data_IF_294832559140
#
_entry.id   IF_294832559140
#
_cell.length_a   1.000
_cell.length_b   1.000
_cell.length_c   1.000
_cell.angle_alpha   90.00
_cell.angle_beta   90.00
_cell.angle_gamma   90.00
#
_symmetry.space_group_name_H-M   'P 1'
#
loop_
_entity.id
_entity.type
_entity.pdbx_description
1 polymer ?
#
# COMPACT_ATOMS: atom_id res chain seq x y z
N UNK A 1 -73.41 18.00 -39.12
CA UNK A 1 -72.24 18.34 -39.19
C UNK A 1 -71.46 18.57 -38.29
N UNK A 2 -70.98 17.34 -37.64
CA UNK A 2 -69.93 17.23 -36.77
C UNK A 2 -68.72 17.45 -36.63
N UNK A 3 -68.26 18.84 -35.46
CA UNK A 3 -66.88 18.82 -35.45
C UNK A 3 -66.06 18.12 -34.60
N UNK A 4 -65.49 17.10 -35.02
CA UNK A 4 -64.12 16.47 -34.36
C UNK A 4 -63.08 17.30 -33.68
N UNK A 5 -63.31 17.51 -32.95
CA UNK A 5 -62.24 17.67 -31.85
C UNK A 5 -60.90 16.82 -32.02
N UNK A 6 -59.70 16.82 -32.02
CA UNK A 6 -59.00 15.71 -32.25
C UNK A 6 -57.96 16.39 -30.97
N UNK A 7 -57.95 16.07 -30.04
CA UNK A 7 -57.25 16.31 -28.87
C UNK A 7 -55.91 15.55 -29.09
N UNK A 8 -54.59 15.99 -29.60
CA UNK A 8 -53.85 15.03 -29.16
C UNK A 8 -52.81 15.09 -27.97
N UNK A 9 -52.96 14.07 -27.30
CA UNK A 9 -52.30 14.26 -26.04
C UNK A 9 -50.94 14.16 -26.09
N UNK A 10 -49.94 15.08 -25.97
CA UNK A 10 -48.35 15.18 -25.90
C UNK A 10 -47.91 14.90 -24.61
N UNK A 11 -48.03 13.27 -24.24
CA UNK A 11 -47.09 12.75 -23.67
C UNK A 11 -45.58 13.03 -23.48
N UNK A 12 -45.08 14.05 -22.49
CA UNK A 12 -43.58 14.14 -22.44
C UNK A 12 -43.19 13.25 -21.31
N UNK A 13 -42.48 12.87 -21.89
CA UNK A 13 -42.02 11.57 -21.24
C UNK A 13 -40.25 12.44 -20.70
N UNK A 14 -40.75 12.17 -19.17
CA UNK A 14 -39.67 12.87 -18.29
C UNK A 14 -38.83 11.77 -18.06
N UNK A 15 -37.83 11.75 -18.97
CA UNK A 15 -36.14 10.73 -18.76
C UNK A 15 -35.79 11.33 -17.36
N UNK A 16 -35.57 10.91 -16.49
CA UNK A 16 -35.08 11.75 -15.18
C UNK A 16 -33.89 10.24 -15.09
N UNK A 17 -32.55 11.64 -15.87
CA UNK A 17 -31.34 10.67 -15.66
C UNK A 17 -31.06 10.72 -14.03
N UNK A 18 -30.90 9.18 -13.47
CA UNK A 18 -30.57 9.17 -12.41
C UNK A 18 -29.14 9.10 -12.30
N UNK A 19 -28.82 10.20 -11.60
CA UNK A 19 -26.98 10.49 -11.73
C UNK A 19 -26.38 9.30 -10.70
N UNK A 20 -26.13 7.95 -11.15
CA UNK A 20 -25.76 7.30 -10.06
C UNK A 20 -24.32 7.66 -9.52
N UNK A 21 -24.23 8.31 -8.50
CA UNK A 21 -23.51 8.30 -7.61
C UNK A 21 -22.56 7.16 -7.35
N UNK A 22 -21.06 7.49 -7.36
CA UNK A 22 -20.29 6.29 -7.53
C UNK A 22 -19.89 6.48 -5.84
N UNK A 23 -20.30 5.31 -5.17
CA UNK A 23 -19.80 5.49 -3.79
C UNK A 23 -18.49 5.25 -3.75
N UNK A 24 -18.14 6.81 -3.05
CA UNK A 24 -16.94 6.62 -2.22
C UNK A 24 -16.64 6.38 -1.55
N UNK A 25 -14.98 5.00 -1.80
CA UNK A 25 -15.02 3.96 -0.72
C UNK A 25 -15.72 2.85 -0.27
N UNK A 26 -15.70 1.66 -0.95
CA UNK A 26 -16.52 0.60 -0.76
C UNK A 26 -15.65 -0.02 0.61
N UNK A 27 -16.34 -0.39 1.78
CA UNK A 27 -16.01 -0.82 3.19
C UNK A 27 -14.95 -2.01 2.64
N UNK A 28 -13.44 -1.91 3.20
CA UNK A 28 -12.75 -2.96 3.03
C UNK A 28 -12.29 -2.99 1.46
N UNK A 29 -12.01 -1.48 1.07
CA UNK A 29 -11.14 -1.78 -0.06
C UNK A 29 -9.88 -1.69 0.18
N UNK A 30 -9.17 -2.40 -0.39
CA UNK A 30 -7.88 -2.09 -0.07
C UNK A 30 -6.93 -1.44 -1.18
N UNK A 31 -6.47 -0.13 -0.85
CA UNK A 31 -5.32 0.70 -2.33
C UNK A 31 -4.04 0.44 -2.11
N UNK A 32 -3.72 0.29 -3.03
CA UNK A 32 -2.44 0.37 -4.14
C UNK A 32 -1.61 1.42 -3.75
N UNK A 33 -0.33 1.43 -2.89
CA UNK A 33 0.40 2.34 -3.18
C UNK A 33 2.02 1.89 -3.59
N UNK A 34 2.02 3.08 -4.25
CA UNK A 34 3.77 2.61 -5.29
C UNK A 34 5.52 2.53 -4.22
N UNK A 35 4.81 2.54 -3.32
CA UNK A 35 5.88 2.94 -2.22
C UNK A 35 5.62 2.67 -0.61
N UNK A 36 6.65 1.72 -0.45
CA UNK A 36 6.36 1.07 0.50
C UNK A 36 7.21 1.72 1.87
N UNK A 37 7.53 1.87 3.12
CA UNK A 37 8.33 2.45 3.86
C UNK A 37 8.91 1.46 4.88
N UNK A 38 9.78 1.41 5.06
CA UNK A 38 10.65 0.35 6.16
C UNK A 38 11.20 1.29 7.39
N UNK A 39 11.38 0.40 8.60
CA UNK A 39 12.20 0.80 9.43
C UNK A 39 13.34 -0.20 9.76
N UNK A 40 14.74 -0.49 9.51
CA UNK A 40 15.48 -1.24 9.87
C UNK A 40 16.50 -0.99 11.21
N UNK A 41 16.79 -2.18 11.79
CA UNK A 41 17.61 -1.83 13.15
C UNK A 41 19.02 -2.64 12.84
N UNK A 42 19.51 -2.26 13.55
CA UNK A 42 21.10 -2.99 13.04
C UNK A 42 21.39 -2.85 14.89
N UNK A 43 21.16 -4.44 15.38
CA UNK A 43 21.25 -4.70 16.96
C UNK A 43 22.63 -4.85 17.23
N UNK A 44 23.81 -4.24 16.38
CA UNK A 44 24.98 -4.74 17.01
C UNK A 44 25.51 -3.03 17.42
N UNK A 45 24.82 -1.95 16.51
CA UNK A 45 24.96 -0.34 16.67
C UNK A 45 24.02 -0.24 17.68
N UNK A 46 22.65 -0.44 17.35
CA UNK A 46 21.64 -0.01 17.75
C UNK A 46 20.54 0.92 17.28
N UNK A 47 21.36 1.06 16.02
CA UNK A 47 21.09 1.92 14.83
C UNK A 47 19.81 1.75 14.25
N UNK A 48 18.43 2.50 14.28
CA UNK A 48 17.31 2.76 13.23
C UNK A 48 17.54 3.78 12.27
N UNK A 49 17.10 3.06 11.06
CA UNK A 49 16.98 3.78 9.70
C UNK A 49 15.53 3.97 9.33
N UNK A 50 15.05 4.73 8.72
CA UNK A 50 13.71 4.63 7.54
C UNK A 50 14.49 4.49 5.87
N UNK A 51 13.72 3.69 5.21
CA UNK A 51 14.11 3.74 4.26
C UNK A 51 13.17 3.20 3.22
N UNK A 52 12.81 4.06 2.19
CA UNK A 52 11.58 4.13 0.92
C UNK A 52 11.40 2.92 0.00
N UNK A 53 11.16 2.28 -0.17
CA UNK A 53 11.07 1.23 -1.51
C UNK A 53 10.12 1.14 -2.96
N UNK A 54 10.08 1.81 -3.81
CA UNK A 54 9.21 1.53 -4.61
C UNK A 54 9.03 0.33 -4.97
N UNK A 55 7.70 -0.28 -5.22
CA UNK A 55 6.87 -1.51 -5.61
C UNK A 55 7.43 -2.28 -6.44
N UNK A 56 8.58 -3.62 -6.65
CA UNK A 56 9.23 -4.13 -7.30
C UNK A 56 10.35 -3.83 -7.10
N UNK A 57 11.00 -2.70 -6.80
CA UNK A 57 12.27 -2.49 -6.50
C UNK A 57 12.77 -3.28 -5.33
N UNK A 58 14.37 -3.21 -5.33
CA UNK A 58 15.13 -3.46 -4.07
C UNK A 58 16.05 -2.43 -3.54
N UNK A 59 15.72 -2.49 -2.32
CA UNK A 59 17.08 -1.75 -1.31
C UNK A 59 17.84 -2.71 -0.85
N UNK A 60 18.52 -1.90 -0.38
CA UNK A 60 19.57 -3.24 0.86
C UNK A 60 19.56 -1.96 2.32
N UNK A 61 19.42 -2.99 2.83
CA UNK A 61 20.02 -2.56 4.50
C UNK A 61 21.07 -3.46 4.92
N UNK A 62 22.06 -3.22 5.22
CA UNK A 62 23.24 -4.25 5.82
C UNK A 62 23.21 -5.07 4.89
N UNK A 63 23.53 -6.34 5.24
CA UNK A 63 23.27 -7.66 4.55
C UNK A 63 21.68 -8.20 3.71
N UNK A 64 20.86 -7.27 3.58
CA UNK A 64 19.74 -7.64 3.62
C UNK A 64 19.27 -7.09 2.39
N UNK A 65 18.69 -7.88 1.56
CA UNK A 65 17.75 -7.06 0.01
C UNK A 65 16.26 -7.23 0.42
N UNK A 66 15.50 -5.50 0.53
CA UNK A 66 14.14 -5.76 0.51
C UNK A 66 13.76 -5.63 -0.53
N UNK A 67 12.37 -6.26 -1.06
CA UNK A 67 11.86 -5.97 -1.84
C UNK A 67 10.05 -6.05 -2.19
N UNK A 68 9.65 -4.92 -1.80
CA UNK A 68 7.98 -5.56 -1.92
C UNK A 68 7.44 -5.22 -2.96
N UNK A 69 6.18 -6.20 -2.74
CA UNK A 69 5.30 -6.61 -4.13
C UNK A 69 4.27 -5.39 -3.88
N UNK A 70 4.04 -5.24 -2.75
CA UNK A 70 2.36 -4.69 -2.79
C UNK A 70 2.53 -3.86 -1.59
N UNK A 71 1.79 -3.14 -1.60
CA UNK A 71 1.50 -1.97 -0.43
C UNK A 71 0.48 -1.52 -0.15
N UNK A 72 -0.26 -1.90 0.66
CA UNK A 72 -2.08 -1.47 0.46
C UNK A 72 -2.36 -0.73 1.94
N UNK A 73 -3.26 0.16 1.86
CA UNK A 73 -4.08 1.03 2.93
C UNK A 73 -5.31 0.80 2.51
N UNK A 74 -6.41 1.25 3.07
CA UNK A 74 -7.51 1.39 3.69
C UNK A 74 -7.74 2.77 3.34
N UNK A 75 -9.28 2.76 2.96
CA UNK A 75 -10.16 4.37 2.53
C UNK A 75 -9.93 5.14 4.06
N UNK A 76 -9.95 6.40 4.36
CA UNK A 76 -9.77 7.29 5.28
C UNK A 76 -11.03 6.92 6.34
N UNK A 77 -11.96 6.51 5.55
CA UNK A 77 -13.08 5.83 6.33
C UNK A 77 -13.52 5.17 7.45
N UNK A 78 -12.34 4.12 6.65
CA UNK A 78 -12.12 2.73 7.48
C UNK A 78 -11.18 2.58 8.51
N UNK A 79 -11.04 2.01 9.66
CA UNK A 79 -9.51 1.44 10.63
C UNK A 79 -8.75 1.49 9.80
N UNK A 80 -7.49 2.03 10.05
CA UNK A 80 -6.20 1.97 9.34
C UNK A 80 -5.46 0.60 9.03
N UNK A 81 -5.41 0.65 8.23
CA UNK A 81 -4.60 -1.18 8.18
C UNK A 81 -3.68 -1.12 7.11
N UNK A 82 -2.58 -1.08 7.23
CA UNK A 82 -1.36 -0.36 6.54
C UNK A 82 -0.97 -1.99 5.92
N UNK A 83 -1.02 -3.02 4.97
CA UNK A 83 -0.08 -3.77 4.74
C UNK A 83 1.21 -4.51 3.20
N UNK A 84 1.88 -4.88 3.49
CA UNK A 84 2.81 -4.94 2.13
C UNK A 84 3.63 -6.68 2.40
N UNK A 85 3.12 -7.25 1.12
CA UNK A 85 4.08 -8.39 0.67
C UNK A 85 5.13 -7.96 0.38
N UNK A 86 6.25 -8.95 1.08
CA UNK A 86 7.62 -8.65 1.20
C UNK A 86 8.17 -9.66 1.04
N UNK A 87 9.21 -9.49 -0.01
CA UNK A 87 10.49 -10.54 -0.01
C UNK A 87 11.68 -9.63 0.37
N UNK A 88 12.38 -10.86 1.02
CA UNK A 88 13.74 -10.53 2.09
C UNK A 88 14.96 -11.41 1.90
N UNK A 89 16.11 -11.01 0.78
CA UNK A 89 17.04 -12.32 0.72
C UNK A 89 18.11 -11.58 1.39
N UNK A 90 19.50 -12.59 2.06
CA UNK A 90 20.16 -12.36 3.09
C UNK A 90 21.50 -12.32 1.97
N UNK A 91 22.38 -11.28 1.24
CA UNK A 91 23.65 -11.58 0.93
C UNK A 91 24.78 -11.69 1.87
N UNK A 92 25.11 -13.03 2.02
CA UNK A 92 26.03 -13.66 2.68
C UNK A 92 27.41 -13.44 2.30
N UNK A 93 28.84 -13.80 3.16
CA UNK A 93 29.86 -13.13 3.16
C UNK A 93 30.90 -14.07 1.91
N UNK A 94 29.84 -14.70 1.38
CA UNK A 94 30.29 -15.39 -0.10
C UNK A 94 29.88 -15.52 -1.00
N UNK A 95 29.12 -13.90 -1.16
CA UNK A 95 28.57 -13.57 -2.12
C UNK A 95 26.90 -14.28 -2.46
N UNK A 96 26.77 -15.23 -2.09
CA UNK A 96 25.68 -15.96 -2.44
C UNK A 96 24.21 -15.84 -1.76
N UNK A 97 23.13 -15.21 -2.26
CA UNK A 97 21.99 -14.49 -1.65
C UNK A 97 20.70 -16.11 -1.68
N UNK A 98 20.49 -15.65 -0.59
CA UNK A 98 19.33 -16.50 0.23
C UNK A 98 18.82 -15.77 0.44
N UNK A 99 17.01 -16.51 -0.12
CA UNK A 99 15.37 -16.26 0.92
C UNK A 99 15.53 -16.22 2.16
N UNK A 100 15.22 -15.34 2.78
CA UNK A 100 15.08 -15.37 4.73
C UNK A 100 13.87 -15.41 4.79
N UNK A 101 13.09 -14.29 4.57
CA UNK A 101 11.47 -13.81 4.38
C UNK A 101 10.60 -13.95 3.20
N UNK A 102 9.41 -13.98 2.78
CA UNK A 102 8.84 -13.79 2.39
C UNK A 102 6.88 -14.30 2.66
N UNK A 103 6.51 -12.97 3.10
CA UNK A 103 5.07 -12.79 3.30
C UNK A 103 4.56 -11.46 3.31
N UNK A 104 3.27 -11.80 3.91
CA UNK A 104 2.75 -10.05 4.72
C UNK A 104 3.42 -9.45 5.81
N UNK A 105 3.74 -8.35 5.96
CA UNK A 105 3.88 -7.67 6.97
C UNK A 105 2.98 -6.44 7.69
N UNK A 106 2.30 -6.34 8.58
CA UNK A 106 1.55 -4.75 9.05
C UNK A 106 1.91 -3.78 9.48
N UNK A 107 2.23 -2.85 9.41
CA UNK A 107 2.00 -1.29 9.90
C UNK A 107 2.16 -1.87 11.23
N UNK A 108 0.75 -2.11 11.34
CA UNK A 108 -0.39 -1.94 12.46
C UNK A 108 -0.12 -2.79 14.06
N UNK A 109 0.65 -3.46 13.41
CA UNK A 109 1.42 -4.99 14.28
C UNK A 109 2.44 -5.46 13.73
N UNK A 110 3.67 -4.67 13.75
CA UNK A 110 5.08 -5.04 13.30
C UNK A 110 5.58 -6.51 14.16
N UNK A 111 5.00 -6.63 14.97
CA UNK A 111 5.08 -8.34 16.10
C UNK A 111 4.68 -9.62 15.36
N UNK A 112 3.57 -9.11 14.35
CA UNK A 112 3.61 -10.47 14.05
C UNK A 112 3.90 -11.39 12.60
N UNK A 113 5.06 -10.44 11.73
CA UNK A 113 5.29 -10.72 10.68
C UNK A 113 6.76 -9.91 10.60
N UNK A 114 7.34 -9.98 11.25
CA UNK A 114 8.91 -9.12 11.21
C UNK A 114 9.80 -9.96 10.23
N UNK A 115 11.03 -9.68 9.32
CA UNK A 115 11.99 -9.99 9.66
C UNK A 115 12.98 -10.17 10.72
N UNK A 116 13.35 -11.31 11.24
CA UNK A 116 14.39 -11.58 12.61
C UNK A 116 15.92 -12.03 11.58
N UNK A 117 16.79 -11.47 11.55
CA UNK A 117 17.86 -11.73 11.44
C UNK A 117 18.86 -11.65 12.34
N UNK A 118 20.50 -12.30 12.68
CA UNK A 118 21.19 -12.52 13.65
C UNK A 118 21.23 -11.22 14.08
N UNK A 119 21.47 -9.91 13.11
CA UNK A 119 21.63 -8.47 13.12
C UNK A 119 20.98 -7.74 12.64
N UNK A 120 20.32 -7.79 11.79
CA UNK A 120 19.16 -6.94 11.26
C UNK A 120 17.62 -7.35 12.11
N UNK A 121 16.87 -6.48 11.85
CA UNK A 121 15.86 -6.26 11.76
C UNK A 121 15.06 -5.94 10.77
N UNK A 122 13.87 -5.73 10.44
CA UNK A 122 13.16 -4.81 9.34
C UNK A 122 11.64 -4.83 9.48
N UNK A 123 11.02 -3.78 9.21
CA UNK A 123 9.72 -4.13 9.96
C UNK A 123 8.92 -3.20 8.84
N UNK A 124 7.90 -3.21 7.91
CA UNK A 124 7.14 -2.21 7.68
C UNK A 124 6.44 -1.54 8.51
N UNK A 125 6.87 0.16 8.18
CA UNK A 125 5.95 1.30 9.05
C UNK A 125 4.89 1.49 7.80
N UNK A 126 4.86 2.38 6.50
CA UNK A 126 3.70 2.95 6.16
C UNK A 126 4.30 2.81 4.39
N UNK A 127 2.87 3.13 3.93
CA UNK A 127 2.76 2.81 2.21
C UNK A 127 2.34 4.25 2.38
N UNK A 128 3.24 5.10 1.32
CA UNK A 128 2.98 6.23 0.57
C UNK A 128 2.66 6.22 -1.20
N UNK A 129 2.01 7.46 -1.26
CA UNK A 129 1.81 7.49 -3.07
C UNK A 129 2.88 8.58 -3.23
N UNK A 130 3.54 9.15 -2.33
CA UNK A 130 4.33 10.33 -2.85
C UNK A 130 6.02 10.06 -2.43
N UNK A 131 7.50 9.75 -2.79
CA UNK A 131 8.38 10.31 -1.41
C UNK A 131 8.36 10.65 -0.33
N UNK A 132 8.88 10.65 0.35
CA UNK A 132 8.92 11.45 1.67
C UNK A 132 9.95 12.84 1.24
N UNK A 133 10.13 13.80 2.05
CA UNK A 133 11.35 14.38 2.17
C UNK A 133 12.46 13.83 2.34
N UNK A 134 13.54 13.88 1.53
CA UNK A 134 14.58 12.90 2.20
C UNK A 134 14.85 13.80 3.11
N UNK A 135 15.35 12.96 4.54
CA UNK A 135 16.32 13.36 5.37
C UNK A 135 17.73 13.83 4.91
N UNK A 136 17.57 15.54 5.02
CA UNK A 136 18.77 16.05 4.89
C UNK A 136 19.88 15.68 6.06
N UNK A 137 20.80 15.17 6.13
CA UNK A 137 21.16 14.68 7.59
C UNK A 137 22.56 15.75 7.61
N UNK A 138 22.11 16.72 8.11
CA UNK A 138 22.99 18.28 8.34
C UNK A 138 24.26 17.53 9.50
#
# INVERSE_FOLDING_TARGET
>A
MGLRVLITFVASLLVSTAFAQEPEGNPGQKIPNPIAVFAGLDKVTGRIVAFEVLINETVQFGALQVTPRVCLTRPPTDPPLTSSFIEVDEVMLNNRVRRIFSGWMFADSPSINAVEHAVYDVWLTDCRTEPGEAFVDN
#
